data_IF_749274305578
#
_entry.id   IF_749274305578
#
_cell.length_a   1.000
_cell.length_b   1.000
_cell.length_c   1.000
_cell.angle_alpha   90.00
_cell.angle_beta   90.00
_cell.angle_gamma   90.00
#
_symmetry.space_group_name_H-M   'P 1'
#
loop_
_entity.id
_entity.type
_entity.pdbx_description
1 polymer ?
#
# COMPACT_ATOMS: atom_id res chain seq x y z
N UNK A 1 10.16 17.30 13.72
CA UNK A 1 10.36 16.14 13.94
C UNK A 1 12.41 15.62 13.51
N UNK A 2 12.23 14.19 14.52
CA UNK A 2 14.09 13.69 14.22
C UNK A 2 13.90 12.90 12.92
N UNK A 3 15.06 12.82 12.12
CA UNK A 3 15.19 12.40 10.84
C UNK A 3 16.59 12.26 10.30
N UNK A 4 16.73 11.31 9.89
CA UNK A 4 18.30 11.21 9.19
C UNK A 4 18.42 10.84 7.77
N UNK A 5 19.37 11.84 7.04
CA UNK A 5 19.79 11.37 5.65
C UNK A 5 20.62 10.21 5.29
N UNK A 6 19.93 9.93 4.55
CA UNK A 6 20.58 8.05 4.25
C UNK A 6 21.37 8.58 3.27
N UNK A 7 20.94 9.30 1.77
CA UNK A 7 21.33 9.72 0.38
C UNK A 7 21.19 10.81 0.11
N UNK A 8 21.64 11.70 -0.63
CA UNK A 8 21.83 13.21 -1.34
C UNK A 8 22.49 12.89 -2.82
N UNK A 9 21.50 13.43 -3.13
CA UNK A 9 22.48 13.70 -4.78
C UNK A 9 21.34 15.42 -4.97
N UNK A 10 22.62 16.18 -5.93
CA UNK A 10 21.80 17.27 -6.83
C UNK A 10 20.10 17.42 -7.30
N UNK A 11 19.51 17.86 -6.25
CA UNK A 11 17.30 17.41 -7.03
C UNK A 11 17.20 16.97 -5.93
N UNK A 12 17.76 15.59 -4.92
CA UNK A 12 16.84 14.41 -4.75
C UNK A 12 17.55 14.36 -3.22
N UNK A 13 17.10 13.88 -2.32
CA UNK A 13 17.21 13.39 -1.19
C UNK A 13 16.44 12.06 0.03
N UNK A 14 16.97 11.40 -0.20
CA UNK A 14 16.69 10.16 0.81
C UNK A 14 16.63 10.46 2.36
N UNK A 15 15.48 10.68 3.26
CA UNK A 15 15.61 10.70 4.84
C UNK A 15 14.83 9.48 5.06
N UNK A 16 15.24 9.10 6.19
CA UNK A 16 14.83 8.16 7.04
C UNK A 16 13.95 8.49 8.55
N UNK A 17 12.62 8.33 8.59
CA UNK A 17 12.75 9.01 9.85
C UNK A 17 12.95 8.51 11.19
N UNK A 18 13.59 9.07 12.48
CA UNK A 18 13.67 8.29 13.67
C UNK A 18 12.36 7.58 14.33
N UNK A 19 11.75 6.42 13.67
CA UNK A 19 10.22 5.81 14.46
C UNK A 19 10.84 4.66 14.07
N UNK A 20 9.85 3.63 15.17
CA UNK A 20 9.81 2.09 14.92
C UNK A 20 9.14 1.68 13.74
N UNK A 21 7.81 2.46 13.54
CA UNK A 21 6.92 2.16 12.66
C UNK A 21 6.06 3.51 12.07
N UNK A 22 5.66 3.12 10.93
CA UNK A 22 5.11 4.44 10.41
C UNK A 22 3.56 4.01 9.85
N UNK A 23 2.70 4.44 9.66
CA UNK A 23 1.12 3.56 10.02
C UNK A 23 1.01 4.28 8.49
N UNK A 24 -0.03 3.90 7.37
CA UNK A 24 -0.43 4.62 5.99
C UNK A 24 -0.59 5.73 6.60
N UNK A 25 -1.41 6.04 7.60
CA UNK A 25 -1.87 7.47 7.46
C UNK A 25 -1.17 8.34 7.90
N UNK A 26 -0.29 8.00 8.36
CA UNK A 26 1.20 8.70 8.97
C UNK A 26 1.87 8.97 7.66
N UNK A 27 2.39 8.47 7.10
CA UNK A 27 2.73 8.56 5.79
C UNK A 27 2.19 9.59 4.43
N UNK A 28 0.58 9.53 4.21
CA UNK A 28 0.20 10.12 3.60
C UNK A 28 0.12 11.68 4.18
N UNK A 29 0.19 11.71 5.57
CA UNK A 29 0.09 13.02 6.21
C UNK A 29 1.33 13.63 5.89
N UNK A 30 2.55 13.15 6.02
CA UNK A 30 3.80 13.20 5.74
C UNK A 30 3.80 13.73 4.26
N UNK A 31 3.98 13.01 2.96
CA UNK A 31 3.36 13.05 1.89
C UNK A 31 2.67 14.67 1.59
N UNK A 32 1.46 14.68 1.73
CA UNK A 32 0.63 15.52 1.67
C UNK A 32 1.32 17.01 2.25
N UNK A 33 2.18 16.55 3.41
CA UNK A 33 2.20 18.33 3.79
C UNK A 33 4.26 18.21 3.04
N UNK A 34 4.73 17.40 2.92
CA UNK A 34 5.92 17.75 1.78
C UNK A 34 5.78 18.30 -0.01
N UNK A 35 4.38 17.37 0.00
CA UNK A 35 3.87 17.67 -1.74
C UNK A 35 3.87 19.30 -0.99
N UNK A 36 2.99 20.62 0.10
CA UNK A 36 2.51 21.47 -0.32
C UNK A 36 3.61 22.27 -0.05
N UNK A 37 4.68 21.92 0.12
CA UNK A 37 5.80 22.84 -0.35
C UNK A 37 6.19 23.37 -1.37
N UNK A 38 6.17 24.69 -2.02
CA UNK A 38 6.99 25.21 -3.05
C UNK A 38 7.79 24.43 -3.95
N UNK A 39 8.73 24.30 -3.20
CA UNK A 39 10.70 23.86 -3.72
C UNK A 39 10.28 22.45 -3.83
N UNK A 40 8.99 21.45 -3.57
CA UNK A 40 9.44 20.46 -4.00
C UNK A 40 8.35 19.71 -4.54
N UNK A 41 9.11 19.10 -5.72
CA UNK A 41 8.61 18.48 -6.93
C UNK A 41 8.32 17.26 -7.21
N UNK A 42 8.70 16.22 -5.96
CA UNK A 42 7.91 15.18 -5.76
C UNK A 42 8.37 14.40 -5.17
N UNK A 43 7.44 13.44 -3.97
CA UNK A 43 7.62 12.78 -3.01
C UNK A 43 7.35 11.42 -3.01
N UNK A 44 8.13 10.73 -2.36
CA UNK A 44 7.70 8.54 -2.23
C UNK A 44 7.62 9.10 -0.89
N UNK A 45 6.63 8.01 0.02
CA UNK A 45 6.59 8.24 1.25
C UNK A 45 6.65 6.41 1.35
N UNK A 46 7.46 5.97 1.90
CA UNK A 46 7.47 4.16 2.41
C UNK A 46 7.59 4.11 3.19
N UNK A 47 6.71 3.34 3.90
CA UNK A 47 5.78 3.03 5.31
C UNK A 47 6.51 2.06 5.97
N UNK A 48 7.15 1.12 5.45
CA UNK A 48 7.42 -0.16 5.61
C UNK A 48 9.35 0.33 6.13
N UNK A 49 9.64 0.92 5.75
CA UNK A 49 11.06 1.53 6.28
C UNK A 49 11.21 2.72 6.97
N UNK A 50 9.72 3.82 6.92
CA UNK A 50 9.97 5.00 7.33
C UNK A 50 10.89 5.80 6.59
N UNK A 51 11.16 5.61 5.38
CA UNK A 51 11.82 6.75 4.63
C UNK A 51 10.79 7.47 3.32
N UNK A 52 11.88 8.82 3.48
CA UNK A 52 10.88 9.93 2.31
C UNK A 52 12.06 10.05 1.55
N UNK A 53 11.74 10.06 0.35
CA UNK A 53 12.51 10.75 -1.06
C UNK A 53 11.44 11.62 -1.81
N UNK A 54 12.54 12.51 -1.33
CA UNK A 54 12.12 14.08 -1.79
C UNK A 54 12.86 14.39 -2.76
N UNK A 55 12.16 15.44 -4.08
CA UNK A 55 12.96 15.27 -5.04
C UNK A 55 12.64 17.03 -5.27
N UNK A 56 13.22 18.25 -5.27
CA UNK A 56 13.26 19.40 -4.98
C UNK A 56 14.23 20.07 -5.61
N UNK A 57 13.63 21.81 -5.95
CA UNK A 57 14.77 22.51 -7.11
C UNK A 57 14.89 23.65 -6.09
N UNK A 58 15.94 24.33 -5.75
CA UNK A 58 16.35 25.11 -4.79
C UNK A 58 17.58 24.62 -4.35
N UNK A 59 16.72 25.30 -2.47
CA UNK A 59 17.94 25.39 -1.84
C UNK A 59 17.75 23.74 -0.69
N UNK A 60 18.83 23.03 -0.76
CA UNK A 60 19.09 21.72 0.49
C UNK A 60 18.33 22.59 1.92
N UNK A 61 18.52 23.40 2.25
CA UNK A 61 18.25 23.73 3.81
C UNK A 61 16.79 24.11 3.92
N UNK A 62 16.26 24.62 2.70
CA UNK A 62 14.84 24.31 2.60
C UNK A 62 13.80 23.15 2.84
N UNK A 63 14.57 22.33 2.33
CA UNK A 63 13.95 20.89 2.31
C UNK A 63 14.08 20.32 3.84
N UNK A 64 15.36 20.60 4.59
CA UNK A 64 15.87 20.38 6.24
C UNK A 64 15.10 21.23 7.05
N UNK A 65 14.42 22.24 6.55
CA UNK A 65 13.79 23.44 7.50
C UNK A 65 12.62 22.88 7.63
N UNK A 66 12.17 22.40 6.19
CA UNK A 66 10.80 21.60 5.75
C UNK A 66 10.41 20.54 7.06
N UNK A 67 11.35 19.63 6.87
CA UNK A 67 11.31 18.59 7.74
C UNK A 67 11.47 18.82 9.39
N UNK A 68 12.52 19.57 9.56
CA UNK A 68 12.77 19.93 11.09
C UNK A 68 11.15 20.75 11.64
N UNK A 69 10.21 21.38 10.83
CA UNK A 69 8.65 22.39 11.07
C UNK A 69 7.89 21.25 11.33
N UNK A 70 8.44 19.62 10.43
CA UNK A 70 7.48 18.61 10.45
C UNK A 70 6.69 18.27 11.94
N UNK A 71 4.91 18.25 11.82
CA UNK A 71 4.19 17.70 13.18
C UNK A 71 2.98 17.25 12.73
N UNK A 72 3.39 15.84 12.88
CA UNK A 72 1.55 14.92 12.41
C UNK A 72 0.52 15.70 12.73
N UNK A 73 0.47 16.30 14.18
CA UNK A 73 -0.89 16.45 14.94
C UNK A 73 -1.30 18.44 13.98
N UNK A 74 0.21 18.91 13.51
CA UNK A 74 -0.58 20.05 12.97
C UNK A 74 -0.12 20.22 11.48
N UNK A 75 -0.22 18.87 10.61
CA UNK A 75 -0.34 19.12 9.44
C UNK A 75 -1.70 18.96 8.71
N UNK A 76 -2.29 19.31 9.24
CA UNK A 76 -4.19 19.90 8.76
C UNK A 76 -4.29 19.00 7.37
N UNK A 77 -4.16 18.18 7.00
CA UNK A 77 -4.37 17.26 5.88
C UNK A 77 -6.09 16.85 5.90
N UNK A 78 -6.85 17.17 4.88
CA UNK A 78 -7.98 16.88 4.33
C UNK A 78 -8.44 15.40 4.71
N UNK A 79 -9.46 14.87 5.74
CA UNK A 79 -9.96 13.74 5.58
C UNK A 79 -10.25 13.00 4.14
N UNK A 80 -10.64 13.50 3.13
CA UNK A 80 -10.81 13.14 1.69
C UNK A 80 -9.64 12.77 1.10
N UNK A 81 -8.02 13.01 1.36
CA UNK A 81 -7.22 13.03 0.72
C UNK A 81 -6.67 11.76 1.64
N UNK A 82 -7.02 11.21 2.66
CA UNK A 82 -6.50 10.10 3.35
C UNK A 82 -6.94 9.40 3.09
N UNK A 83 -8.40 9.11 2.85
CA UNK A 83 -9.30 8.42 2.25
C UNK A 83 -9.18 7.73 0.98
N UNK A 84 -8.50 8.27 -0.11
CA UNK A 84 -8.22 8.37 -1.54
C UNK A 84 -6.82 8.09 -1.66
N UNK A 85 -6.50 8.09 -0.45
CA UNK A 85 -4.83 7.61 -0.63
C UNK A 85 -4.16 6.38 -1.09
N UNK A 86 -5.08 5.53 -1.26
CA UNK A 86 -5.25 3.89 -2.30
C UNK A 86 -3.86 3.25 -0.87
N UNK A 87 -4.06 3.45 -0.05
CA UNK A 87 -2.37 2.91 1.15
C UNK A 87 -3.52 1.78 1.59
N UNK A 88 -4.28 2.10 2.45
CA UNK A 88 -4.79 1.16 2.88
C UNK A 88 -5.80 -0.15 2.18
N UNK A 89 -6.06 0.31 1.32
CA UNK A 89 -6.14 -0.93 0.33
C UNK A 89 -5.62 -1.58 -0.16
N UNK A 90 -4.61 -1.03 -0.26
CA UNK A 90 -2.92 -1.59 -1.01
C UNK A 90 -2.83 -2.91 0.14
N UNK A 91 -2.58 -2.55 1.18
CA UNK A 91 -2.27 -3.07 2.02
C UNK A 91 -3.69 -4.50 2.79
N UNK A 92 -4.80 -4.14 2.33
CA UNK A 92 -5.78 -4.83 2.89
C UNK A 92 -5.86 -6.22 1.19
N UNK A 93 -5.54 -5.47 0.17
CA UNK A 93 -5.23 -6.68 -0.92
C UNK A 93 -3.92 -7.81 -0.76
N UNK A 94 -2.91 -7.10 -0.21
CA UNK A 94 -1.66 -7.43 -0.12
C UNK A 94 -2.01 -8.63 1.06
N UNK A 95 -2.62 -8.27 1.77
CA UNK A 95 -2.44 -9.31 3.13
C UNK A 95 -3.39 -10.38 2.38
N UNK A 96 -4.88 -9.74 1.51
CA UNK A 96 -5.43 -10.63 1.23
C UNK A 96 -4.69 -12.05 0.08
N UNK A 97 -4.10 -11.61 -0.49
CA UNK A 97 -3.32 -12.06 -1.78
C UNK A 97 -2.16 -13.42 -0.56
N UNK A 98 -1.62 -12.73 0.12
CA UNK A 98 -0.46 -13.41 1.28
C UNK A 98 -1.23 -14.73 1.83
N UNK A 99 -2.03 -14.50 2.43
CA UNK A 99 -3.07 -15.58 2.92
C UNK A 99 -3.65 -16.41 2.14
N UNK A 100 -4.06 -16.28 0.67
CA UNK A 100 -4.61 -17.01 -0.18
C UNK A 100 -3.23 -17.90 -0.56
N UNK A 101 -2.08 -17.40 -1.12
CA UNK A 101 -0.93 -18.13 -1.23
C UNK A 101 -0.33 -19.03 -0.16
N UNK A 102 -0.38 -18.30 1.23
CA UNK A 102 0.38 -19.45 2.25
C UNK A 102 -0.83 -20.50 2.20
N UNK A 103 -2.33 -20.51 2.28
CA UNK A 103 -3.48 -21.49 2.11
C UNK A 103 -3.05 -22.57 0.91
N UNK A 104 -2.75 -22.28 -0.47
CA UNK A 104 -2.76 -22.66 -1.32
C UNK A 104 -1.31 -23.51 -1.36
N UNK A 105 -0.65 -23.31 -0.80
CA UNK A 105 0.88 -23.43 -0.72
C UNK A 105 1.09 -25.05 0.92
N UNK A 106 -0.01 -24.42 1.95
CA UNK A 106 0.15 -25.27 3.00
C UNK A 106 -0.63 -26.79 2.52
N UNK A 107 -1.96 -26.27 1.53
CA UNK A 107 -2.66 -27.47 1.07
C UNK A 107 -1.77 -28.27 0.12
N UNK A 108 -1.05 -27.79 -1.15
CA UNK A 108 -0.01 -28.01 -1.89
C UNK A 108 0.75 -29.38 -1.18
N UNK A 109 1.22 -29.07 -0.03
CA UNK A 109 2.41 -29.74 0.62
C UNK A 109 1.72 -30.48 1.67
N UNK A 110 0.49 -30.56 2.38
CA UNK A 110 0.35 -31.66 3.20
C UNK A 110 -1.59 -32.02 3.44
N UNK A 111 -2.04 -31.66 1.67
CA UNK A 111 -3.32 -32.24 1.34
C UNK A 111 -2.74 -33.77 0.32
N UNK A 112 -3.43 -34.73 0.46
CA UNK A 112 -2.88 -35.50 -0.49
C UNK A 112 -3.69 -35.35 -1.64
N UNK A 113 -3.23 -35.90 -2.84
CA UNK A 113 -3.78 -35.66 -3.73
C UNK A 113 -5.67 -35.79 -4.72
N UNK A 114 -6.00 -36.87 -3.71
CA UNK A 114 -7.19 -37.29 -3.95
C UNK A 114 -8.35 -36.36 -2.87
N UNK A 115 -7.61 -35.91 -1.72
CA UNK A 115 -8.64 -35.10 -1.16
C UNK A 115 -8.40 -33.75 -1.63
N UNK A 116 -7.21 -33.71 -2.43
CA UNK A 116 -7.02 -31.84 -3.28
C UNK A 116 -8.52 -32.14 -4.34
N UNK A 117 -8.63 -32.97 -4.97
CA UNK A 117 -9.62 -32.99 -5.96
C UNK A 117 -10.64 -32.84 -5.94
N UNK A 118 -11.11 -33.88 -4.38
CA UNK A 118 -12.79 -33.52 -4.03
C UNK A 118 -12.78 -32.05 -3.47
N UNK A 119 -11.88 -31.54 -2.87
CA UNK A 119 -12.13 -30.21 -2.05
C UNK A 119 -12.30 -29.20 -4.05
N UNK A 120 -11.62 -29.24 -4.64
CA UNK A 120 -11.91 -28.70 -5.67
C UNK A 120 -12.90 -28.86 -6.89
N UNK A 121 -13.43 -29.86 -6.88
CA UNK A 121 -14.99 -30.30 -7.22
C UNK A 121 -15.97 -29.97 -6.03
N UNK A 122 -16.02 -29.56 -4.88
CA UNK A 122 -16.58 -28.67 -3.97
C UNK A 122 -16.94 -27.70 -4.09
N UNK A 123 -15.64 -26.87 -4.49
CA UNK A 123 -15.76 -25.40 -4.70
C UNK A 123 -15.93 -25.39 -5.95
N UNK A 124 -16.31 -26.14 -7.03
CA UNK A 124 -16.44 -26.03 -8.36
C UNK A 124 -18.14 -26.38 -8.47
N UNK A 125 -18.29 -26.87 -7.57
CA UNK A 125 -20.36 -27.20 -7.85
C UNK A 125 -21.05 -25.96 -7.96
N UNK A 126 -20.65 -25.17 -7.12
CA UNK A 126 -21.74 -23.76 -7.01
C UNK A 126 -21.55 -23.08 -8.36
N UNK A 127 -20.26 -23.24 -9.12
CA UNK A 127 -20.67 -22.69 -10.29
C UNK A 127 -20.76 -23.66 -11.40
N UNK A 128 -20.89 -24.88 -11.03
CA UNK A 128 -21.40 -26.16 -12.66
C UNK A 128 -23.20 -25.74 -12.19
N UNK A 129 -23.26 -25.96 -11.18
CA UNK A 129 -25.00 -25.85 -10.77
C UNK A 129 -25.48 -24.46 -11.22
N UNK A 130 -25.21 -23.49 -11.05
CA UNK A 130 -25.30 -22.02 -11.76
C UNK A 130 -25.24 -22.01 -13.24
N UNK A 131 -24.18 -22.64 -13.98
CA UNK A 131 -23.99 -22.89 -15.35
C UNK A 131 -25.08 -23.55 -15.76
N UNK A 132 -25.68 -24.92 -15.06
CA UNK A 132 -26.35 -25.77 -15.67
C UNK A 132 -27.89 -25.03 -15.70
N UNK A 133 -28.45 -24.09 -14.91
CA UNK A 133 -29.56 -23.47 -14.63
C UNK A 133 -29.47 -22.43 -15.31
N UNK A 134 -28.46 -21.58 -15.83
CA UNK A 134 -28.58 -20.53 -17.23
C UNK A 134 -28.60 -21.48 -18.51
N UNK A 135 -28.21 -22.58 -18.63
CA UNK A 135 -28.61 -23.37 -20.16
C UNK A 135 -29.89 -23.53 -20.08
N UNK A 136 -30.17 -24.53 -18.93
CA UNK A 136 -31.76 -24.79 -18.63
C UNK A 136 -32.63 -23.64 -18.90
N UNK A 137 -32.48 -22.80 -18.18
CA UNK A 137 -33.38 -21.30 -18.93
C UNK A 137 -33.04 -20.49 -19.88
N UNK A 138 -32.44 -21.00 -21.19
CA UNK A 138 -32.21 -20.70 -22.30
C UNK A 138 -31.59 -19.32 -22.26
N UNK A 139 -30.83 -18.51 -21.17
CA UNK A 139 -31.11 -17.04 -21.40
C UNK A 139 -29.18 -17.02 -21.01
N UNK A 140 -28.66 -17.21 -22.42
CA UNK A 140 -27.19 -16.88 -22.49
C UNK A 140 -27.13 -15.46 -22.74
N UNK A 141 -26.27 -15.03 -21.84
CA UNK A 141 -25.83 -13.38 -21.65
C UNK A 141 -24.18 -13.27 -21.89
N UNK A 142 -24.26 -12.83 -23.08
CA UNK A 142 -23.13 -12.77 -23.63
C UNK A 142 -22.49 -11.04 -22.81
#
# INVERSE_FOLDING_TARGET
MKFEIKHEIKGRMRVRMHQKRMTCREADILLFYLSSQRHITGVKVREINCDATINYVGSRQEVINALQKFKYETAGVPENFLENSGRELNEHYKEQLINKVVIRGLNLLFVPKPIQAIIALWKSAKYICKGAKILLKGKIQV
#
